data_IF_647504018208
#
_entry.id   IF_647504018208
#
_cell.length_a   1.000
_cell.length_b   1.000
_cell.length_c   1.000
_cell.angle_alpha   90.00
_cell.angle_beta   90.00
_cell.angle_gamma   90.00
#
_symmetry.space_group_name_H-M   'P 1'
#
loop_
_entity.id
_entity.type
_entity.pdbx_description
1 polymer ?
#
# COMPACT_ATOMS: atom_id res chain seq x y z
N UNK A 1 -13.65 -0.76 -4.41
CA UNK A 1 -13.09 1.03 -4.70
C UNK A 1 -12.88 0.83 -6.13
N UNK A 2 -12.93 2.27 -6.71
CA UNK A 2 -12.49 3.13 -7.62
C UNK A 2 -11.39 4.01 -7.25
N UNK A 3 -10.25 3.55 -8.20
CA UNK A 3 -10.07 2.99 -8.95
C UNK A 3 -10.16 1.57 -9.15
N UNK A 4 -10.58 -0.01 -9.71
CA UNK A 4 -10.12 -1.49 -9.95
C UNK A 4 -8.99 -1.53 -8.73
N UNK A 5 -8.97 -1.81 -7.81
CA UNK A 5 -8.00 -2.73 -6.83
C UNK A 5 -8.11 -4.28 -6.64
N UNK A 6 -6.73 -4.50 -7.12
CA UNK A 6 -6.23 -5.97 -6.37
C UNK A 6 -5.26 -5.87 -5.60
N UNK A 7 -5.78 -6.85 -4.58
CA UNK A 7 -4.66 -7.02 -3.63
C UNK A 7 -4.17 -8.11 -3.52
N UNK A 8 -3.39 -8.28 -2.85
CA UNK A 8 -1.99 -9.20 -3.15
C UNK A 8 -1.20 -9.59 -1.98
N UNK A 9 -0.99 -10.50 -1.85
CA UNK A 9 -0.25 -11.13 -0.32
C UNK A 9 1.06 -11.24 -0.29
N UNK A 10 1.77 -10.52 0.35
CA UNK A 10 3.46 -10.56 0.20
C UNK A 10 3.60 -12.36 1.36
N UNK A 11 3.11 -12.44 2.23
CA UNK A 11 3.47 -13.51 2.97
C UNK A 11 2.26 -14.20 3.17
N UNK A 12 2.95 -15.60 2.85
CA UNK A 12 1.83 -17.02 3.07
C UNK A 12 0.77 -17.14 4.28
N UNK A 13 -0.31 -17.11 3.91
CA UNK A 13 -1.18 -17.47 4.79
C UNK A 13 -1.43 -18.55 4.78
N UNK A 14 -1.46 -18.97 6.65
CA UNK A 14 -1.27 -20.26 6.80
C UNK A 14 -2.36 -20.38 7.94
N UNK A 15 -3.14 -19.38 8.09
CA UNK A 15 -4.55 -19.49 9.11
C UNK A 15 -5.61 -18.26 9.17
N UNK A 16 -6.48 -18.76 9.60
CA UNK A 16 -7.77 -18.18 9.37
C UNK A 16 -7.53 -16.25 10.07
N UNK A 17 -6.81 -16.28 11.02
CA UNK A 17 -6.35 -15.38 11.86
C UNK A 17 -5.51 -14.12 10.80
N UNK A 18 -4.63 -14.60 10.33
CA UNK A 18 -3.80 -14.07 8.96
C UNK A 18 -4.62 -13.94 8.08
N UNK A 19 -6.12 -14.60 7.59
CA UNK A 19 -6.66 -14.50 6.46
C UNK A 19 -7.63 -13.04 7.08
N UNK A 20 -8.32 -13.02 8.41
CA UNK A 20 -8.99 -12.14 8.94
C UNK A 20 -8.03 -10.69 8.76
N UNK A 21 -6.80 -10.92 8.96
CA UNK A 21 -5.69 -9.43 9.26
C UNK A 21 -5.69 -8.92 7.66
N UNK A 22 -5.46 -9.79 6.50
CA UNK A 22 -5.70 -9.61 5.28
C UNK A 22 -6.63 -9.02 4.41
N UNK A 23 -7.45 -9.62 5.14
CA UNK A 23 -9.15 -9.09 4.61
C UNK A 23 -10.29 -8.53 4.95
N UNK A 24 -9.62 -8.12 6.28
CA UNK A 24 -10.20 -6.93 7.19
C UNK A 24 -9.89 -5.82 7.36
N UNK A 25 -8.51 -5.86 8.61
CA UNK A 25 -8.33 -3.78 8.81
C UNK A 25 -6.70 -3.57 7.58
N UNK A 26 -6.45 -5.03 6.96
CA UNK A 26 -5.57 -4.34 5.87
C UNK A 26 -6.09 -4.07 5.14
N UNK A 27 -7.58 -4.62 4.29
CA UNK A 27 -8.40 -4.30 3.15
C UNK A 27 -9.07 -3.36 3.00
N UNK A 28 -9.44 -3.00 4.71
CA UNK A 28 -10.73 -1.79 4.76
C UNK A 28 -9.39 -0.37 4.79
N UNK A 29 -8.51 -0.73 5.49
CA UNK A 29 -7.37 0.70 4.81
C UNK A 29 -7.11 1.02 3.32
N UNK A 30 -6.48 -0.50 2.66
CA UNK A 30 -6.35 -0.04 1.74
C UNK A 30 -7.32 0.56 0.82
N UNK A 31 -8.69 0.22 0.91
CA UNK A 31 -9.72 0.34 0.25
C UNK A 31 -10.20 2.33 0.52
N UNK A 32 -9.72 2.56 1.89
CA UNK A 32 -10.41 3.82 2.47
C UNK A 32 -9.11 4.64 1.99
N UNK A 33 -8.23 3.87 1.67
CA UNK A 33 -6.66 4.73 1.30
C UNK A 33 -6.59 5.52 -0.41
N UNK A 34 -7.34 4.42 -1.54
CA UNK A 34 -7.63 4.61 -2.39
C UNK A 34 -8.97 5.45 -2.72
N UNK A 35 -9.46 5.38 -1.99
CA UNK A 35 -11.11 6.60 -1.94
C UNK A 35 -10.62 7.91 -1.82
N UNK A 36 -9.79 7.81 -0.69
CA UNK A 36 -9.51 9.15 -0.03
C UNK A 36 -8.73 10.11 -0.89
N UNK A 37 -7.60 9.40 -2.01
CA UNK A 37 -6.75 9.33 -2.73
C UNK A 37 -7.55 10.03 -4.13
N UNK A 38 -8.86 10.02 -4.18
CA UNK A 38 -9.64 9.93 -4.98
C UNK A 38 -10.08 11.36 -4.65
N UNK A 39 -10.91 11.14 -3.85
CA UNK A 39 -11.45 12.48 -3.14
C UNK A 39 -10.40 13.94 -3.32
N UNK A 40 -9.42 13.88 -2.65
CA UNK A 40 -8.18 14.76 -2.22
C UNK A 40 -7.75 15.33 -3.71
N UNK A 41 -8.00 14.36 -4.88
CA UNK A 41 -7.34 15.03 -6.16
C UNK A 41 -6.06 14.05 -7.19
N UNK A 42 -5.58 13.33 -5.89
CA UNK A 42 -4.23 12.84 -6.18
C UNK A 42 -4.25 11.81 -7.33
N UNK A 43 -5.48 10.83 -6.92
CA UNK A 43 -6.06 10.37 -8.23
C UNK A 43 -7.07 11.35 -8.81
N UNK A 44 -6.92 11.42 -10.52
CA UNK A 44 -8.09 11.92 -11.45
C UNK A 44 -9.13 11.19 -10.96
N UNK A 45 -10.41 12.23 -10.42
CA UNK A 45 -11.69 11.56 -10.57
C UNK A 45 -12.00 10.82 -12.10
N UNK A 46 -11.92 11.71 -13.11
CA UNK A 46 -12.26 11.12 -14.43
C UNK A 46 -10.89 9.91 -15.32
N UNK A 47 -10.25 9.70 -14.31
CA UNK A 47 -9.57 8.16 -14.80
C UNK A 47 -9.35 7.31 -13.92
N UNK A 48 -10.98 7.18 -12.79
CA UNK A 48 -10.79 6.34 -11.47
C UNK A 48 -11.37 5.40 -12.41
N UNK A 49 -11.89 5.39 -13.18
CA UNK A 49 -13.04 4.85 -13.89
C UNK A 49 -11.69 3.41 -14.90
N UNK A 50 -11.26 3.90 -15.45
CA UNK A 50 -9.80 3.19 -16.23
C UNK A 50 -8.44 3.06 -15.78
N UNK A 51 -8.14 3.60 -14.31
CA UNK A 51 -6.71 3.18 -13.81
C UNK A 51 -7.16 1.80 -12.87
N UNK A 52 -6.58 1.06 -12.77
CA UNK A 52 -5.97 -0.24 -11.62
C UNK A 52 -4.32 -0.35 -10.97
N UNK A 53 -5.61 -0.65 -9.97
CA UNK A 53 -4.28 -0.47 -8.68
C UNK A 53 -3.88 -1.63 -8.26
N UNK A 54 -2.61 -2.58 -8.39
CA UNK A 54 -2.09 -3.71 -7.70
C UNK A 54 -1.93 -3.39 -6.49
N UNK A 55 -2.15 -3.64 -5.43
CA UNK A 55 -1.69 -3.30 -4.42
C UNK A 55 -1.16 -4.80 -3.31
N UNK A 56 0.40 -4.42 -3.53
CA UNK A 56 1.22 -5.70 -2.68
C UNK A 56 1.38 -5.28 -1.10
N UNK A 57 0.69 -6.19 -0.48
CA UNK A 57 0.49 -5.87 1.08
C UNK A 57 1.43 -6.55 1.51
N UNK A 58 1.67 -6.27 2.30
CA UNK A 58 3.04 -6.80 3.97
C UNK A 58 2.62 -6.94 4.91
N UNK A 59 2.22 -8.12 5.74
CA UNK A 59 1.85 -7.74 7.11
C UNK A 59 2.33 -9.71 7.64
N UNK A 60 3.49 -9.36 8.59
CA UNK A 60 4.35 -10.49 8.95
C UNK A 60 3.42 -10.99 10.21
N UNK A 61 3.98 -12.38 9.67
CA UNK A 61 3.00 -13.35 10.93
C UNK A 61 3.22 -13.34 12.00
N UNK A 62 3.90 -12.24 13.00
CA UNK A 62 3.56 -12.07 14.25
C UNK A 62 3.00 -10.72 14.89
N UNK A 63 2.23 -10.71 13.36
CA UNK A 63 1.35 -9.27 13.58
C UNK A 63 0.07 -9.49 14.38
N UNK A 64 -0.34 -8.70 15.55
CA UNK A 64 -1.18 -8.97 16.57
C UNK A 64 -1.94 -7.95 16.71
N UNK A 65 -1.68 -6.70 16.74
CA UNK A 65 -2.96 -5.35 16.79
C UNK A 65 -3.41 -4.84 15.32
N UNK A 66 -4.66 -5.25 15.20
CA UNK A 66 -5.49 -5.40 13.97
C UNK A 66 -5.06 -3.32 13.46
N UNK A 67 -5.09 -2.46 14.91
CA UNK A 67 -5.64 -1.51 14.82
C UNK A 67 -4.31 -0.85 13.88
N UNK A 68 -3.09 -0.95 14.25
CA UNK A 68 -1.69 -0.77 13.55
C UNK A 68 -1.60 -1.42 12.14
N UNK A 69 -2.44 -2.47 11.91
CA UNK A 69 -2.64 -2.99 10.67
C UNK A 69 -3.39 -2.12 10.05
N UNK A 70 -4.65 -1.49 10.37
CA UNK A 70 -5.11 -0.79 9.61
C UNK A 70 -4.24 0.69 9.24
N UNK A 71 -3.75 1.15 10.55
CA UNK A 71 -3.22 2.38 10.32
C UNK A 71 -2.16 2.63 9.70
N UNK A 72 -1.26 1.62 9.59
CA UNK A 72 0.26 1.49 8.89
C UNK A 72 -0.12 1.42 7.52
N UNK A 73 -1.28 0.07 6.75
CA UNK A 73 -1.56 -0.29 5.42
C UNK A 73 -2.01 1.21 5.04
N UNK A 74 -3.06 1.79 5.86
CA UNK A 74 -3.58 3.13 4.80
C UNK A 74 -2.90 4.46 4.64
N UNK A 75 -1.65 4.67 5.60
CA UNK A 75 -0.54 5.66 5.38
C UNK A 75 0.18 5.13 4.24
N UNK A 76 0.13 3.94 4.53
CA UNK A 76 1.57 3.18 3.48
C UNK A 76 0.68 3.00 1.95
N UNK A 77 -0.79 3.18 2.07
CA UNK A 77 -1.45 2.91 0.44
C UNK A 77 -1.50 4.44 0.32
N UNK A 78 -1.26 5.51 1.06
CA UNK A 78 -2.09 6.66 0.34
C UNK A 78 -0.12 7.48 0.26
N UNK A 79 0.69 6.99 0.74
CA UNK A 79 2.08 7.54 0.76
C UNK A 79 2.65 6.75 -1.01
N UNK A 80 2.12 5.51 -0.94
CA UNK A 80 2.41 4.80 -2.19
C UNK A 80 1.49 5.30 -3.36
N UNK A 81 0.24 5.75 -3.39
CA UNK A 81 -0.42 5.97 -4.57
C UNK A 81 0.06 7.70 -4.74
N UNK A 82 0.09 8.55 -3.85
CA UNK A 82 0.65 9.69 -4.10
C UNK A 82 2.44 10.23 -4.59
N UNK A 83 3.04 8.97 -4.24
CA UNK A 83 4.19 8.74 -5.24
C UNK A 83 4.31 8.71 -6.36
N UNK A 84 3.67 7.36 -6.54
CA UNK A 84 2.84 6.88 -7.93
C UNK A 84 2.26 7.98 -9.04
N UNK A 85 1.65 8.79 -8.24
CA UNK A 85 0.43 9.13 -9.04
C UNK A 85 1.89 11.15 -9.16
N UNK A 86 2.42 11.19 -8.48
CA UNK A 86 3.72 12.31 -9.15
C UNK A 86 5.22 11.63 -9.64
N UNK A 87 5.13 10.38 -9.62
CA UNK A 87 6.19 10.08 -10.75
C UNK A 87 7.43 10.34 -9.73
N UNK A 88 7.03 10.00 -8.56
CA UNK A 88 8.05 10.07 -7.24
C UNK A 88 8.64 8.72 -6.79
N UNK A 89 9.63 7.96 -6.44
CA UNK A 89 11.01 9.44 -6.95
C UNK A 89 11.20 9.29 -8.51
N UNK A 90 11.62 10.42 -8.45
CA UNK A 90 12.52 10.88 -9.86
C UNK A 90 13.58 9.59 -9.95
N UNK A 91 14.18 9.46 -11.15
CA UNK A 91 15.32 8.84 -11.91
C UNK A 91 16.55 9.44 -11.25
N UNK A 92 16.80 10.70 -11.02
CA UNK A 92 17.59 11.56 -10.62
C UNK A 92 17.71 11.24 -8.95
N UNK A 93 16.65 11.37 -8.16
CA UNK A 93 16.52 11.17 -6.61
C UNK A 93 16.58 9.68 -6.35
N UNK A 94 16.16 8.61 -6.97
CA UNK A 94 16.53 7.07 -6.63
C UNK A 94 18.18 6.73 -7.09
N UNK A 95 18.89 7.11 -8.09
CA UNK A 95 20.31 7.15 -8.32
C UNK A 95 21.23 8.26 -6.92
N UNK A 96 20.68 9.45 -6.47
CA UNK A 96 21.43 9.92 -5.48
C UNK A 96 21.16 9.35 -4.37
N UNK A 97 19.95 8.63 -4.03
CA UNK A 97 19.51 7.77 -3.19
C UNK A 97 19.94 6.11 -2.77
N UNK A 98 20.32 5.90 -3.97
CA UNK A 98 21.24 4.59 -4.17
C UNK A 98 21.92 3.93 -3.06
N UNK A 99 22.28 4.22 -2.00
CA UNK A 99 23.56 4.19 -1.08
C UNK A 99 22.58 4.63 0.49
N UNK A 100 21.32 4.62 0.25
CA UNK A 100 20.59 4.42 1.57
C UNK A 100 20.85 3.32 2.33
N UNK A 101 20.57 3.12 3.44
CA UNK A 101 20.50 2.36 4.43
C UNK A 101 19.89 1.48 3.92
N UNK A 102 19.79 0.27 4.02
CA UNK A 102 18.85 -0.79 3.91
C UNK A 102 18.82 -2.01 5.09
N UNK A 103 17.45 -1.78 5.70
CA UNK A 103 17.22 -2.44 6.95
C UNK A 103 17.68 -4.06 7.33
N UNK A 104 17.96 -4.62 6.00
CA UNK A 104 18.46 -5.83 6.26
C UNK A 104 20.17 -6.08 5.13
N UNK A 105 20.65 -4.88 5.23
CA UNK A 105 22.02 -5.21 4.34
C UNK A 105 22.80 -5.45 5.27
N UNK A 106 23.27 -6.52 5.13
CA UNK A 106 24.34 -7.39 6.06
C UNK A 106 25.63 -7.82 5.40
N UNK A 107 25.85 -7.31 4.15
CA UNK A 107 27.33 -7.66 3.75
C UNK A 107 27.48 -5.91 2.46
#
# INVERSE_FOLDING_TARGET
>A
VKPATVMITKVTIKGAKQAVQMFGPAQAAVAKAVADSVESGVIPKDQAEDLVIVCGVFIHWLAEDDKKIYDNNYKATLDSIANAMHGKPTVEEMIAGKDATHPFRGF
#
